data_IF_096939090060
#
_entry.id   IF_096939090060
#
_cell.length_a   1.000
_cell.length_b   1.000
_cell.length_c   1.000
_cell.angle_alpha   90.00
_cell.angle_beta   90.00
_cell.angle_gamma   90.00
#
_symmetry.space_group_name_H-M   'P 1'
#
loop_
_entity.id
_entity.type
_entity.pdbx_description
1 polymer ?
#
# COMPACT_ATOMS: atom_id res chain seq x y z
N UNK A 1 -34.48 25.07 11.07
CA UNK A 1 -35.11 24.17 11.80
C UNK A 1 -33.84 22.85 11.19
N UNK A 2 -33.37 22.57 11.87
CA UNK A 2 -32.12 21.35 11.77
C UNK A 2 -32.81 20.01 11.83
N UNK A 3 -32.52 18.86 10.69
CA UNK A 3 -32.57 17.99 10.05
C UNK A 3 -31.92 16.58 11.07
N UNK A 4 -32.71 15.94 11.89
CA UNK A 4 -31.61 15.18 12.89
C UNK A 4 -31.28 13.63 12.03
N UNK A 5 -30.06 13.51 12.34
CA UNK A 5 -28.74 12.51 11.70
C UNK A 5 -29.89 11.47 12.42
N UNK A 6 -29.97 10.16 11.24
CA UNK A 6 -30.47 8.97 11.47
C UNK A 6 -29.48 8.30 11.89
N UNK A 7 -29.96 7.81 13.46
CA UNK A 7 -28.61 6.98 14.77
C UNK A 7 -28.90 5.46 13.83
N UNK A 8 -28.25 5.16 13.60
CA UNK A 8 -28.07 3.07 12.80
C UNK A 8 -28.31 1.83 13.81
N UNK A 9 -29.75 1.97 13.31
CA UNK A 9 -30.36 0.45 14.26
C UNK A 9 -29.55 -0.68 14.47
N UNK A 10 -28.57 -0.79 13.87
CA UNK A 10 -27.74 -2.42 13.72
C UNK A 10 -27.29 -2.71 15.28
N UNK A 11 -27.28 -1.66 16.48
CA UNK A 11 -26.80 -1.85 17.90
C UNK A 11 -28.19 -2.32 18.55
N UNK A 12 -29.62 -1.43 18.52
CA UNK A 12 -30.31 -2.28 18.81
C UNK A 12 -31.54 -3.59 18.91
N UNK A 13 -30.75 -3.99 16.93
CA UNK A 13 -31.15 -5.26 17.21
C UNK A 13 -30.25 -6.33 17.44
N UNK A 14 -29.19 -6.22 17.89
CA UNK A 14 -28.16 -7.11 18.79
C UNK A 14 -28.49 -6.97 19.79
N UNK A 15 -28.72 -5.86 20.97
CA UNK A 15 -29.66 -6.25 21.71
C UNK A 15 -30.43 -6.89 22.30
N UNK A 16 -31.26 -7.40 21.03
CA UNK A 16 -32.40 -8.18 21.35
C UNK A 16 -32.10 -9.78 20.93
N UNK A 17 -30.84 -9.93 20.11
CA UNK A 17 -30.52 -10.96 19.63
C UNK A 17 -29.69 -11.33 21.15
N UNK A 18 -28.99 -10.53 21.80
CA UNK A 18 -28.43 -11.19 23.07
C UNK A 18 -29.61 -11.46 24.28
N UNK A 19 -30.60 -11.17 24.03
CA UNK A 19 -31.73 -10.79 25.07
C UNK A 19 -32.26 -12.41 24.93
N UNK A 20 -32.82 -12.62 23.47
CA UNK A 20 -33.21 -13.93 23.07
C UNK A 20 -32.20 -15.58 22.93
N UNK A 21 -30.56 -15.24 22.99
CA UNK A 21 -29.59 -15.90 23.45
C UNK A 21 -29.90 -16.02 25.00
N UNK A 22 -29.96 -15.05 25.87
CA UNK A 22 -29.78 -15.00 27.39
C UNK A 22 -30.99 -16.03 27.73
N UNK A 23 -32.50 -15.67 27.27
CA UNK A 23 -33.69 -16.20 27.70
C UNK A 23 -33.58 -17.79 26.99
N UNK A 24 -32.90 -18.13 26.26
CA UNK A 24 -32.85 -19.73 25.57
C UNK A 24 -31.64 -19.82 26.41
N UNK A 25 -31.01 -19.72 26.65
CA UNK A 25 -30.11 -20.12 27.68
C UNK A 25 -30.45 -20.23 29.33
N UNK A 26 -31.20 -19.46 29.37
CA UNK A 26 -31.94 -19.70 30.76
C UNK A 26 -32.81 -20.60 30.84
N UNK A 27 -33.50 -20.90 29.79
CA UNK A 27 -34.71 -22.11 29.34
C UNK A 27 -34.13 -23.61 29.32
N UNK A 28 -32.88 -23.23 28.69
CA UNK A 28 -31.88 -24.67 28.46
C UNK A 28 -31.61 -24.87 29.87
N UNK A 29 -30.89 -24.27 31.21
CA UNK A 29 -30.55 -24.70 32.64
C UNK A 29 -31.66 -24.90 32.91
N UNK A 30 -33.26 -24.25 32.68
CA UNK A 30 -34.15 -24.96 33.53
C UNK A 30 -34.81 -26.17 32.79
N UNK A 31 -34.33 -26.41 31.76
CA UNK A 31 -34.56 -28.02 31.39
C UNK A 31 -33.75 -28.81 31.68
N UNK A 32 -32.91 -28.91 31.80
CA UNK A 32 -31.73 -29.61 32.58
C UNK A 32 -32.15 -30.05 34.09
N UNK A 33 -32.32 -31.74 33.83
CA UNK A 33 -33.21 -32.49 35.24
C UNK A 33 -32.21 -31.58 36.72
N UNK A 34 -32.98 -31.29 37.39
CA UNK A 34 -32.85 -31.24 39.17
C UNK A 34 -31.77 -31.86 39.36
N UNK A 35 -30.63 -30.90 39.86
CA UNK A 35 -29.14 -31.22 40.70
C UNK A 35 -29.25 -32.74 41.34
N UNK A 36 -30.59 -32.94 41.54
CA UNK A 36 -30.08 -34.18 42.48
C UNK A 36 -29.90 -35.55 41.56
N UNK A 37 -29.95 -35.39 40.21
CA UNK A 37 -29.80 -36.60 39.50
C UNK A 37 -28.22 -36.68 38.62
N UNK A 38 -27.62 -35.88 39.32
CA UNK A 38 -25.81 -35.36 38.61
C UNK A 38 -25.13 -36.24 39.60
N UNK A 39 -24.29 -36.79 38.75
CA UNK A 39 -23.37 -37.34 39.44
C UNK A 39 -22.26 -36.42 40.59
N UNK A 40 -21.93 -36.85 41.80
CA UNK A 40 -20.30 -36.01 42.49
C UNK A 40 -19.39 -35.44 41.68
N UNK A 41 -19.09 -35.95 40.63
CA UNK A 41 -17.95 -35.74 39.82
C UNK A 41 -18.24 -34.57 38.90
N UNK A 42 -19.65 -34.25 38.31
CA UNK A 42 -20.15 -33.28 37.41
C UNK A 42 -20.22 -31.72 38.20
N UNK A 43 -20.75 -32.64 39.56
CA UNK A 43 -21.47 -31.42 40.52
C UNK A 43 -20.15 -30.60 41.21
N UNK A 44 -18.74 -31.15 41.13
CA UNK A 44 -17.29 -30.71 42.04
C UNK A 44 -17.10 -31.20 40.99
N UNK A 45 -16.32 -30.02 40.00
CA UNK A 45 -14.76 -30.09 38.92
C UNK A 45 -14.10 -28.91 39.88
N UNK A 46 -13.06 -29.07 39.92
CA UNK A 46 -11.82 -28.13 40.54
C UNK A 46 -11.13 -27.70 39.18
N UNK A 47 -11.54 -26.54 38.98
CA UNK A 47 -11.31 -25.19 36.95
C UNK A 47 -9.73 -25.49 37.74
N UNK A 48 -9.39 -26.17 37.43
CA UNK A 48 -7.42 -25.97 37.45
C UNK A 48 -7.20 -25.23 35.90
N UNK A 49 -8.50 -24.76 35.29
CA UNK A 49 -8.15 -24.40 33.89
C UNK A 49 -8.61 -22.95 33.95
N UNK A 50 -8.43 -22.41 34.98
CA UNK A 50 -9.24 -20.48 35.03
C UNK A 50 -8.85 -20.02 34.06
N UNK A 51 -9.56 -19.27 33.46
CA UNK A 51 -9.29 -18.36 32.04
C UNK A 51 -8.10 -17.58 32.24
N UNK A 52 -7.04 -17.64 31.25
CA UNK A 52 -5.38 -16.75 30.88
C UNK A 52 -5.68 -15.53 31.37
N UNK A 53 -6.72 -15.06 31.59
CA UNK A 53 -6.51 -13.42 32.04
C UNK A 53 -6.60 -13.41 33.81
N UNK A 54 -7.44 -14.30 34.18
CA UNK A 54 -7.50 -14.11 35.48
C UNK A 54 -5.79 -14.83 36.20
N UNK A 55 -5.12 -16.27 35.07
CA UNK A 55 -3.98 -15.87 35.73
C UNK A 55 -3.08 -15.30 35.58
N UNK A 56 -3.20 -14.39 34.52
CA UNK A 56 -2.03 -13.25 34.65
C UNK A 56 -2.21 -12.40 35.99
N UNK A 57 -3.22 -12.06 35.89
CA UNK A 57 -3.51 -10.92 37.16
C UNK A 57 -3.21 -11.43 38.52
N UNK A 58 -3.59 -12.62 38.61
CA UNK A 58 -3.24 -13.42 40.46
C UNK A 58 -1.50 -13.77 40.11
N UNK A 59 -1.12 -14.47 38.98
CA UNK A 59 0.15 -14.61 39.32
C UNK A 59 1.80 -13.19 39.26
N UNK A 60 1.02 -11.92 38.50
CA UNK A 60 1.55 -10.57 38.94
C UNK A 60 1.22 -10.02 40.21
N UNK A 61 -0.17 -10.35 40.91
CA UNK A 61 0.01 -9.83 42.26
C UNK A 61 -0.09 -10.61 43.43
N UNK A 62 0.18 -11.90 43.67
CA UNK A 62 0.15 -12.80 44.71
C UNK A 62 1.42 -13.57 45.20
N UNK A 63 2.59 -13.18 43.76
CA UNK A 63 3.98 -13.20 44.27
C UNK A 63 4.95 -12.27 44.22
N UNK A 64 4.83 -11.61 45.75
CA UNK A 64 5.07 -10.21 45.81
C UNK A 64 7.16 -9.62 45.15
N UNK A 65 7.61 -10.57 44.29
CA UNK A 65 9.09 -10.35 43.60
C UNK A 65 9.03 -10.73 42.09
N UNK A 66 9.02 -9.91 41.18
CA UNK A 66 9.38 -10.26 40.29
C UNK A 66 10.24 -11.33 39.77
N UNK A 67 10.16 -12.17 39.34
CA UNK A 67 11.27 -13.65 39.08
C UNK A 67 12.25 -12.63 38.45
N UNK A 68 13.91 -13.32 38.78
CA UNK A 68 14.90 -13.07 37.95
C UNK A 68 14.79 -13.17 36.54
N UNK A 69 15.95 -12.62 35.56
CA UNK A 69 15.99 -12.41 34.13
C UNK A 69 16.05 -13.66 33.82
N UNK A 70 17.12 -14.19 34.87
CA UNK A 70 17.98 -15.88 34.60
C UNK A 70 17.04 -16.95 34.42
N UNK A 71 16.18 -16.67 35.47
CA UNK A 71 15.43 -18.11 35.66
C UNK A 71 14.11 -18.13 34.85
N UNK A 72 13.48 -16.84 34.18
CA UNK A 72 12.40 -16.44 33.54
C UNK A 72 12.57 -17.40 32.01
N UNK A 73 14.70 -17.19 31.75
CA UNK A 73 15.08 -17.91 30.61
C UNK A 73 15.42 -19.29 30.67
N UNK A 74 15.49 -20.23 31.98
CA UNK A 74 15.76 -20.95 32.02
C UNK A 74 14.36 -21.86 32.00
N UNK A 75 13.38 -21.78 32.65
CA UNK A 75 11.64 -22.20 32.30
C UNK A 75 11.57 -22.42 30.84
N UNK A 76 11.82 -21.07 30.36
CA UNK A 76 11.55 -20.89 29.01
C UNK A 76 12.18 -22.04 27.69
N UNK A 77 13.50 -22.32 28.00
CA UNK A 77 14.42 -23.62 27.83
C UNK A 77 13.61 -24.98 28.06
N UNK A 78 13.31 -25.08 29.21
CA UNK A 78 12.77 -26.39 29.63
C UNK A 78 11.59 -26.37 28.72
N UNK A 79 10.53 -25.75 29.30
CA UNK A 79 9.26 -25.62 28.14
C UNK A 79 10.02 -25.70 26.34
N UNK A 80 10.50 -25.71 26.18
CA UNK A 80 10.68 -25.96 24.58
C UNK A 80 11.13 -26.81 24.59
N UNK A 81 11.50 -27.57 25.87
CA UNK A 81 12.04 -29.00 25.24
C UNK A 81 11.71 -30.42 25.84
N UNK A 82 10.59 -29.62 26.61
CA UNK A 82 9.43 -30.48 26.62
C UNK A 82 8.26 -30.67 26.04
N UNK A 83 8.11 -29.33 24.77
CA UNK A 83 7.19 -29.08 23.44
C UNK A 83 8.17 -29.89 22.68
N UNK A 84 9.28 -30.24 22.47
CA UNK A 84 9.95 -31.38 21.15
C UNK A 84 9.62 -32.66 21.73
N UNK A 85 9.13 -33.43 22.84
CA UNK A 85 8.96 -34.71 23.21
C UNK A 85 7.44 -34.90 23.27
N UNK A 86 7.04 -34.56 21.94
CA UNK A 86 5.41 -35.36 21.90
C UNK A 86 6.08 -36.74 21.54
N UNK A 87 4.78 -37.92 21.94
CA UNK A 87 4.68 -38.89 21.54
C UNK A 87 4.19 -39.39 20.26
N UNK A 88 4.72 -40.35 19.25
CA UNK A 88 4.11 -40.86 18.04
C UNK A 88 3.72 -41.71 18.80
N UNK A 89 2.30 -41.34 17.97
CA UNK A 89 1.10 -42.58 18.23
C UNK A 89 1.00 -43.54 17.34
N UNK A 90 1.10 -45.07 17.19
CA UNK A 90 1.43 -46.16 17.24
C UNK A 90 0.09 -46.63 16.24
N UNK A 91 0.25 -46.79 14.99
CA UNK A 91 -0.29 -47.10 13.62
C UNK A 91 -0.45 -48.41 14.01
N UNK A 92 -1.79 -49.12 14.71
CA UNK A 92 -1.60 -50.78 14.07
C UNK A 92 -1.86 -50.90 12.50
N UNK A 93 -0.98 -52.48 12.52
CA UNK A 93 -0.93 -52.65 11.11
C UNK A 93 -2.81 -53.91 10.90
N UNK A 94 -3.63 -53.73 9.99
CA UNK A 94 -4.87 -54.57 9.59
C UNK A 94 -4.47 -55.72 9.73
N UNK A 95 -4.61 -56.83 9.81
CA UNK A 95 -4.30 -58.05 9.32
C UNK A 95 -5.15 -58.07 8.73
N UNK A 96 -4.73 -59.07 7.61
CA UNK A 96 -5.04 -59.62 6.12
C UNK A 96 -6.40 -60.08 6.19
N UNK A 97 -7.58 -59.35 6.01
CA UNK A 97 -9.06 -60.02 5.86
C UNK A 97 -8.63 -61.41 4.99
N UNK A 98 -9.05 -62.53 5.53
CA UNK A 98 -9.39 -63.88 4.36
C UNK A 98 -10.49 -63.36 3.55
N UNK A 99 -10.55 -62.93 2.14
CA UNK A 99 -11.09 -63.26 0.97
C UNK A 99 -11.75 -64.45 0.74
N UNK A 100 -13.47 -64.51 0.78
CA UNK A 100 -13.89 -66.22 0.83
C UNK A 100 -14.27 -65.67 -0.70
N UNK A 101 -13.65 -66.57 -2.14
CA UNK A 101 -14.10 -66.59 -3.00
C UNK A 101 -15.37 -66.96 -3.69
N UNK A 102 -15.57 -67.61 -2.83
CA UNK A 102 -17.22 -68.39 -3.30
C UNK A 102 -18.51 -67.12 -2.93
N UNK A 103 -18.11 -66.56 -2.04
CA UNK A 103 -19.06 -65.50 -1.61
C UNK A 103 -19.45 -64.22 -2.76
N UNK A 104 -20.84 -64.29 -2.80
CA UNK A 104 -20.97 -63.10 -4.07
C UNK A 104 -20.69 -61.91 -3.55
N UNK A 105 -19.77 -61.52 -4.35
CA UNK A 105 -19.22 -60.09 -4.18
C UNK A 105 -20.46 -59.08 -3.94
N UNK A 106 -20.53 -58.47 -2.66
CA UNK A 106 -21.42 -57.48 -2.30
C UNK A 106 -21.37 -56.40 -3.16
N UNK A 107 -22.23 -55.83 -3.69
CA UNK A 107 -22.25 -54.86 -4.39
C UNK A 107 -21.19 -53.40 -3.79
N UNK A 108 -20.09 -53.24 -4.48
CA UNK A 108 -19.20 -52.11 -3.75
C UNK A 108 -20.55 -51.03 -4.26
N UNK A 109 -21.23 -50.48 -3.43
CA UNK A 109 -21.85 -49.04 -2.80
C UNK A 109 -20.84 -47.87 -2.61
N UNK A 110 -20.17 -47.15 -4.58
CA UNK A 110 -19.44 -46.28 -4.69
C UNK A 110 -20.29 -44.98 -4.20
N UNK A 111 -20.11 -44.56 -2.84
CA UNK A 111 -20.59 -43.33 -2.58
C UNK A 111 -19.86 -42.40 -3.60
N UNK A 112 -20.74 -41.73 -4.27
CA UNK A 112 -20.26 -40.45 -5.12
C UNK A 112 -19.42 -39.22 -4.37
N UNK A 113 -19.22 -39.33 -3.23
CA UNK A 113 -18.40 -38.18 -2.60
C UNK A 113 -17.04 -38.94 -2.34
N UNK A 114 -17.20 -40.59 -2.58
CA UNK A 114 -15.84 -41.25 -2.19
C UNK A 114 -15.05 -41.63 -3.44
N UNK A 115 -15.39 -41.37 -4.21
CA UNK A 115 -14.61 -42.16 -5.45
C UNK A 115 -13.29 -41.49 -5.58
N UNK A 116 -12.48 -40.67 -5.51
CA UNK A 116 -11.46 -40.24 -5.15
C UNK A 116 -11.32 -39.78 -3.46
N UNK A 117 -9.60 -39.97 -3.83
CA UNK A 117 -8.96 -40.61 -2.35
C UNK A 117 -8.62 -39.04 -2.31
N UNK A 118 -8.19 -39.05 -1.00
CA UNK A 118 -7.81 -37.63 -0.50
C UNK A 118 -6.21 -37.07 -1.60
N UNK A 119 -5.48 -38.40 -1.73
CA UNK A 119 -4.24 -38.46 -2.24
C UNK A 119 -4.77 -37.69 -3.91
N UNK A 120 -6.02 -38.09 -4.36
CA UNK A 120 -6.50 -37.39 -5.75
C UNK A 120 -6.44 -36.42 -5.90
N UNK A 121 -6.63 -35.58 -4.30
CA UNK A 121 -6.65 -34.34 -4.49
C UNK A 121 -5.37 -33.52 -3.98
N UNK A 122 -4.32 -34.13 -3.87
CA UNK A 122 -3.10 -33.20 -3.58
C UNK A 122 -2.14 -33.06 -4.62
N UNK A 123 -2.81 -32.82 -5.87
CA UNK A 123 -1.87 -33.13 -7.13
C UNK A 123 -2.13 -31.27 -7.93
N UNK A 124 -3.53 -30.72 -7.25
CA UNK A 124 -3.95 -29.42 -7.62
C UNK A 124 -3.45 -28.56 -6.38
N UNK A 125 -2.33 -28.33 -5.77
CA UNK A 125 -1.73 -26.60 -5.79
C UNK A 125 -1.80 -25.86 -6.20
N UNK A 126 -2.47 -25.50 -7.79
CA UNK A 126 -2.12 -24.60 -9.02
C UNK A 126 -3.57 -24.25 -8.35
N UNK A 127 -5.05 -23.99 -7.28
CA UNK A 127 -5.59 -23.23 -7.36
C UNK A 127 -5.92 -22.70 -6.02
N UNK A 128 -4.75 -21.85 -5.35
CA UNK A 128 -4.55 -20.76 -4.59
C UNK A 128 -4.25 -19.79 -6.17
N UNK A 129 -5.73 -19.25 -5.64
CA UNK A 129 -5.84 -17.42 -7.08
C UNK A 129 -4.32 -17.13 -6.77
N UNK A 130 -3.51 -16.34 -7.21
CA UNK A 130 -2.26 -15.44 -7.29
C UNK A 130 -3.16 -14.21 -7.12
N UNK A 131 -2.78 -13.68 -5.61
CA UNK A 131 -3.04 -12.41 -5.03
C UNK A 131 -3.31 -11.57 -6.02
N UNK A 132 -2.91 -11.30 -6.91
CA UNK A 132 -2.57 -10.73 -7.94
C UNK A 132 -4.33 -10.73 -8.94
N UNK A 133 -4.88 -11.48 -8.54
CA UNK A 133 -5.85 -11.86 -9.28
C UNK A 133 -7.25 -11.62 -8.63
N UNK A 134 -6.99 -11.42 -7.18
CA UNK A 134 -8.50 -10.78 -6.61
C UNK A 134 -8.16 -9.53 -6.41
N UNK A 135 -7.46 -8.81 -6.87
CA UNK A 135 -7.04 -7.36 -6.69
C UNK A 135 -8.19 -6.36 -8.33
N UNK A 136 -8.90 -5.82 -7.94
CA UNK A 136 -9.77 -5.33 -8.58
C UNK A 136 -8.21 -3.64 -9.86
N UNK A 137 -8.36 -3.33 -10.71
CA UNK A 137 -7.62 -2.61 -10.89
C UNK A 137 -7.78 -1.26 -10.54
N UNK A 138 -8.85 -0.91 -10.19
CA UNK A 138 -9.05 0.36 -9.84
C UNK A 138 -10.71 0.55 -8.75
N UNK A 139 -10.99 1.54 -8.15
CA UNK A 139 -11.81 1.81 -7.33
C UNK A 139 -12.99 2.50 -7.76
N UNK A 140 -13.14 2.61 -9.51
CA UNK A 140 -14.48 3.22 -10.02
C UNK A 140 -15.40 2.42 -9.73
N UNK A 141 -16.80 2.78 -9.22
CA UNK A 141 -17.80 2.09 -9.30
C UNK A 141 -18.55 1.69 -10.57
N UNK A 142 -19.10 0.48 -10.57
CA UNK A 142 -19.94 -0.24 -11.79
C UNK A 142 -20.57 0.60 -12.19
N UNK A 143 -21.24 0.83 -11.39
CA UNK A 143 -22.54 2.18 -11.75
C UNK A 143 -22.14 3.34 -11.11
N UNK A 144 -22.03 4.51 -12.01
CA UNK A 144 -21.50 5.88 -11.39
C UNK A 144 -23.28 6.46 -10.95
N UNK A 145 -23.41 7.39 -10.09
CA UNK A 145 -24.35 7.81 -9.72
C UNK A 145 -24.35 9.27 -11.03
N UNK A 146 -25.64 9.20 -11.13
CA UNK A 146 -26.00 10.42 -12.51
C UNK A 146 -26.17 11.80 -11.28
N UNK A 147 -25.41 13.18 -11.67
CA UNK A 147 -26.27 14.04 -11.44
C UNK A 147 -27.84 14.67 -11.24
N UNK A 148 -28.36 15.43 -10.15
CA UNK A 148 -29.60 14.88 -10.31
C UNK A 148 -30.06 16.01 -11.56
N UNK A 149 -29.25 17.02 -11.83
CA UNK A 149 -29.84 18.02 -13.12
C UNK A 149 -29.89 17.35 -14.53
N UNK A 150 -29.52 15.64 -14.46
CA UNK A 150 -29.65 14.81 -15.83
C UNK A 150 -31.33 14.01 -15.62
N UNK A 151 -31.71 14.47 -14.44
CA UNK A 151 -33.03 13.70 -14.32
C UNK A 151 -34.22 14.19 -15.90
N UNK A 152 -35.28 13.44 -15.60
CA UNK A 152 -36.47 13.65 -16.39
C UNK A 152 -36.72 15.44 -16.06
N UNK A 153 -37.19 15.56 -15.08
CA UNK A 153 -37.43 16.50 -14.57
C UNK A 153 -36.75 17.00 -13.34
N UNK A 154 -36.06 17.53 -13.94
CA UNK A 154 -34.91 18.25 -12.90
C UNK A 154 -35.47 19.66 -12.24
N UNK A 155 -35.12 20.17 -10.94
CA UNK A 155 -35.32 21.42 -10.21
C UNK A 155 -34.65 22.13 -11.39
N UNK A 156 -35.29 23.22 -11.86
CA UNK A 156 -34.47 24.42 -13.13
C UNK A 156 -32.64 24.74 -12.37
N UNK A 157 -32.83 25.04 -11.18
CA UNK A 157 -31.11 25.41 -10.35
C UNK A 157 -30.32 24.27 -10.63
N UNK A 158 -30.84 22.78 -10.57
CA UNK A 158 -29.84 21.87 -10.64
C UNK A 158 -29.84 21.66 -12.20
N UNK A 159 -30.92 21.44 -13.27
CA UNK A 159 -30.23 21.37 -14.51
C UNK A 159 -29.98 22.67 -14.88
N UNK A 160 -29.18 23.87 -14.94
CA UNK A 160 -28.74 25.07 -15.30
C UNK A 160 -27.29 24.83 -14.66
N UNK A 161 -27.43 24.26 -13.77
CA UNK A 161 -25.92 23.96 -12.85
C UNK A 161 -25.27 22.95 -13.76
N UNK A 162 -25.61 22.12 -13.83
CA UNK A 162 -25.39 20.77 -14.64
C UNK A 162 -25.15 21.24 -15.85
N UNK A 163 -25.78 21.89 -16.63
CA UNK A 163 -25.46 22.37 -17.98
C UNK A 163 -24.66 23.44 -18.38
N UNK A 164 -23.91 24.55 -17.63
CA UNK A 164 -23.26 25.17 -17.14
C UNK A 164 -21.75 24.42 -17.33
N UNK A 165 -21.88 23.35 -16.16
CA UNK A 165 -20.74 22.34 -16.01
C UNK A 165 -20.33 21.66 -17.31
N UNK A 166 -21.21 21.38 -18.27
CA UNK A 166 -21.31 20.99 -18.88
C UNK A 166 -20.14 21.67 -20.17
N UNK A 167 -21.24 22.64 -20.42
CA UNK A 167 -20.81 23.76 -21.51
C UNK A 167 -19.33 24.23 -20.84
N UNK A 168 -18.60 24.68 -19.47
CA UNK A 168 -17.51 24.71 -18.91
C UNK A 168 -16.21 23.35 -19.72
N UNK A 169 -16.77 22.32 -20.20
CA UNK A 169 -16.10 21.40 -20.45
C UNK A 169 -15.87 21.43 -22.11
N UNK A 170 -17.63 21.26 -22.53
CA UNK A 170 -17.29 21.82 -24.02
C UNK A 170 -16.16 22.99 -25.17
N UNK A 171 -15.91 23.95 -23.75
CA UNK A 171 -15.30 25.03 -24.15
C UNK A 171 -13.46 25.06 -23.59
N UNK A 172 -13.25 24.48 -22.87
CA UNK A 172 -12.13 23.43 -22.83
C UNK A 172 -11.82 22.43 -23.24
N UNK A 173 -12.75 21.80 -24.26
CA UNK A 173 -12.84 20.67 -25.63
C UNK A 173 -12.27 21.97 -26.66
N UNK A 174 -13.15 22.75 -26.69
CA UNK A 174 -12.72 23.46 -28.32
C UNK A 174 -11.32 24.31 -28.34
N UNK A 175 -10.80 24.64 -26.91
CA UNK A 175 -9.32 25.41 -26.91
C UNK A 175 -8.57 24.82 -26.71
N UNK A 176 -8.63 23.19 -26.99
CA UNK A 176 -7.45 21.93 -26.64
C UNK A 176 -7.79 22.20 -28.35
N UNK A 177 -8.26 21.70 -28.84
CA UNK A 177 -9.07 21.65 -30.23
C UNK A 177 -8.13 22.46 -31.33
N UNK A 178 -8.39 23.73 -30.75
CA UNK A 178 -7.78 24.93 -30.95
C UNK A 178 -5.97 24.90 -31.24
N UNK A 179 -5.57 25.01 -29.82
CA UNK A 179 -4.39 24.28 -29.74
C UNK A 179 -3.54 23.18 -30.30
N UNK A 180 -4.41 22.40 -30.84
CA UNK A 180 -3.88 21.40 -30.91
C UNK A 180 -3.73 21.49 -32.64
N UNK A 181 -4.54 22.51 -33.13
CA UNK A 181 -4.27 22.81 -34.57
C UNK A 181 -3.65 23.76 -35.21
N UNK A 182 -2.43 24.51 -33.49
CA UNK A 182 -1.66 25.57 -34.23
C UNK A 182 -0.41 24.36 -34.29
N UNK A 183 0.31 24.86 -34.86
CA UNK A 183 1.74 23.96 -35.23
C UNK A 183 2.58 24.50 -34.21
N UNK A 184 3.97 23.45 -33.86
CA UNK A 184 4.45 24.09 -32.99
C UNK A 184 5.14 25.47 -33.34
N UNK A 185 5.13 26.34 -32.11
CA UNK A 185 4.98 27.94 -31.98
C UNK A 185 4.43 29.14 -32.41
N UNK A 186 3.03 28.31 -31.79
CA UNK A 186 1.79 29.20 -31.82
C UNK A 186 1.26 29.38 -33.33
N UNK A 187 1.76 28.97 -34.39
CA UNK A 187 1.75 29.53 -35.60
C UNK A 187 0.32 28.85 -36.68
N UNK A 188 -0.71 28.91 -36.64
CA UNK A 188 -1.44 28.58 -37.54
C UNK A 188 -1.09 28.51 -38.82
N UNK A 189 -1.48 27.34 -39.77
CA UNK A 189 -1.29 26.99 -40.86
C UNK A 189 -1.12 28.23 -41.81
N UNK A 190 -2.36 28.80 -41.82
CA UNK A 190 -2.51 29.99 -42.81
C UNK A 190 -1.23 30.93 -42.36
N UNK A 191 -0.77 31.60 -41.15
CA UNK A 191 0.09 32.29 -40.78
C UNK A 191 1.44 31.72 -41.30
N UNK A 192 1.95 30.24 -41.65
CA UNK A 192 2.97 30.07 -41.65
C UNK A 192 3.24 30.07 -43.28
N UNK A 193 1.73 29.46 -44.42
CA UNK A 193 1.94 30.03 -45.35
C UNK A 193 1.92 31.71 -45.92
N UNK A 194 1.35 32.44 -45.05
CA UNK A 194 1.80 33.61 -45.31
C UNK A 194 3.23 34.34 -44.67
N UNK A 195 4.26 33.52 -44.27
CA UNK A 195 5.58 33.43 -43.86
C UNK A 195 5.71 33.52 -45.16
N UNK A 196 6.11 34.23 -45.97
CA UNK A 196 7.47 33.73 -47.34
C UNK A 196 8.86 33.65 -46.39
N UNK A 197 9.35 32.80 -46.71
CA UNK A 197 10.82 32.29 -45.68
C UNK A 197 11.43 33.74 -46.73
N UNK A 198 11.94 34.75 -46.24
CA UNK A 198 12.72 35.62 -46.68
C UNK A 198 14.45 35.03 -46.75
N UNK A 199 14.69 34.87 -48.03
CA UNK A 199 16.05 33.58 -47.87
C UNK A 199 17.17 34.27 -47.56
N UNK A 200 17.15 34.97 -46.61
CA UNK A 200 18.11 35.79 -45.84
C UNK A 200 19.56 34.13 -45.22
N UNK A 201 20.50 34.22 -46.23
CA UNK A 201 21.43 32.95 -46.04
C UNK A 201 21.98 33.19 -44.92
N UNK A 202 21.93 34.28 -43.62
CA UNK A 202 22.39 34.14 -42.63
C UNK A 202 21.99 33.59 -41.85
N UNK A 203 20.30 32.60 -41.98
CA UNK A 203 19.98 32.22 -40.64
C UNK A 203 19.89 30.50 -41.17
N UNK A 204 20.38 30.08 -42.29
CA UNK A 204 21.12 28.51 -42.70
C UNK A 204 22.16 28.42 -41.81
N UNK A 205 22.96 29.62 -41.18
CA UNK A 205 24.29 29.35 -40.64
C UNK A 205 24.38 28.76 -38.65
N UNK A 206 23.23 28.71 -38.24
CA UNK A 206 23.08 28.72 -36.97
C UNK A 206 22.24 27.05 -36.79
N UNK A 207 22.33 26.45 -37.57
CA UNK A 207 22.05 24.85 -37.90
C UNK A 207 23.29 24.16 -37.36
N UNK A 208 24.22 24.54 -37.10
CA UNK A 208 25.80 24.14 -37.42
C UNK A 208 26.42 24.80 -36.83
N UNK A 209 26.83 24.47 -35.12
CA UNK A 209 27.66 24.64 -34.37
C UNK A 209 27.23 24.32 -33.19
N UNK A 210 27.92 22.91 -32.69
CA UNK A 210 29.79 22.69 -32.58
C UNK A 210 29.20 22.86 -31.25
N UNK A 211 29.74 21.42 -30.38
CA UNK A 211 29.51 20.71 -29.39
C UNK A 211 30.77 20.72 -28.74
N UNK A 212 32.37 21.63 -28.08
CA UNK A 212 33.14 21.72 -27.62
C UNK A 212 33.23 21.58 -26.02
N UNK A 213 33.04 20.12 -25.53
CA UNK A 213 33.62 20.25 -24.42
C UNK A 213 35.13 20.10 -23.86
N UNK A 214 35.40 21.17 -22.71
CA UNK A 214 37.46 20.57 -22.32
C UNK A 214 36.76 21.31 -20.99
N UNK A 215 37.55 20.91 -20.07
CA UNK A 215 38.01 20.72 -18.95
C UNK A 215 37.37 20.69 -17.94
N UNK A 216 37.60 19.91 -16.46
CA UNK A 216 38.37 20.16 -15.64
C UNK A 216 39.73 19.63 -15.15
N UNK A 217 40.69 20.61 -14.86
CA UNK A 217 41.99 20.53 -14.04
C UNK A 217 41.91 20.61 -12.47
N UNK A 218 42.05 19.34 -11.95
CA UNK A 218 42.45 19.14 -10.71
C UNK A 218 43.48 20.28 -10.29
N UNK A 219 43.39 20.81 -8.74
CA UNK A 219 44.67 21.37 -8.29
C UNK A 219 44.28 20.81 -7.02
N UNK A 220 45.27 20.49 -6.86
CA UNK A 220 46.69 19.65 -5.57
C UNK A 220 46.48 21.07 -4.32
N UNK A 221 46.10 20.60 -2.88
CA UNK A 221 46.61 21.29 -2.17
C UNK A 221 47.80 21.05 -1.23
N UNK A 222 48.59 22.22 -0.94
CA UNK A 222 49.78 22.23 -0.39
C UNK A 222 50.12 21.47 1.05
N UNK A 223 51.12 21.24 1.33
CA UNK A 223 51.74 20.72 2.63
C UNK A 223 51.66 21.97 3.85
N UNK A 224 51.07 21.51 4.78
CA UNK A 224 51.15 22.58 6.45
C UNK A 224 52.78 22.30 6.51
N UNK A 225 53.18 23.29 7.18
CA UNK A 225 54.83 22.95 7.77
C UNK A 225 54.86 23.21 9.25
N UNK A 226 55.64 22.10 9.50
CA UNK A 226 56.01 21.48 11.04
C UNK A 226 56.66 22.95 11.28
N UNK A 227 55.65 23.57 12.54
CA UNK A 227 56.20 24.24 13.92
C UNK A 227 57.66 24.05 13.88
N UNK A 228 58.50 24.86 14.20
CA UNK A 228 59.78 24.90 14.84
C UNK A 228 59.47 24.67 16.16
N UNK A 229 60.43 23.69 16.87
CA UNK A 229 60.42 23.14 18.27
C UNK A 229 62.23 23.66 18.83
N UNK A 230 61.41 24.63 19.92
CA UNK A 230 62.82 25.44 20.60
C UNK A 230 63.15 24.56 21.45
N UNK A 231 64.22 23.88 20.90
CA UNK A 231 64.85 23.02 22.11
C UNK A 231 66.01 24.36 23.00
N UNK A 232 65.18 24.00 24.33
CA UNK A 232 65.98 25.04 25.22
C UNK A 232 66.92 24.05 25.98
N UNK A 233 68.20 23.71 25.59
CA UNK A 233 69.54 22.80 26.60
C UNK A 233 69.31 23.08 27.72
N UNK A 234 70.13 21.85 28.55
CA UNK A 234 69.95 21.32 29.83
C UNK A 234 70.82 22.69 30.84
N UNK A 235 69.49 23.15 31.72
CA UNK A 235 70.46 24.13 32.67
C UNK A 235 71.01 23.30 33.87
N UNK A 236 72.22 23.66 34.38
CA UNK A 236 72.82 22.58 35.13
C UNK A 236 72.09 22.20 36.40
N UNK A 237 71.65 21.15 37.08
CA UNK A 237 71.45 20.04 37.75
C UNK A 237 71.93 20.82 39.33
N UNK A 238 71.07 21.65 39.67
CA UNK A 238 71.35 21.49 41.57
C UNK A 238 70.57 20.13 41.60
N UNK A 239 70.91 19.76 42.63
CA UNK A 239 70.55 18.27 43.14
C UNK A 239 69.24 18.76 44.06
N UNK A 240 68.15 18.51 43.77
CA UNK A 240 66.43 18.81 44.88
C UNK A 240 66.85 17.95 45.37
N UNK A 241 66.53 18.25 46.62
CA UNK A 241 66.59 17.86 47.89
C UNK A 241 65.21 16.66 47.97
N UNK A 242 65.01 15.65 48.55
CA UNK A 242 64.68 14.12 48.34
C UNK A 242 63.38 14.20 48.32
N UNK A 243 62.98 15.16 49.86
CA UNK A 243 61.49 15.90 49.98
C UNK A 243 60.69 16.54 48.78
N UNK A 244 61.34 17.66 48.64
CA UNK A 244 60.82 18.26 47.61
C UNK A 244 60.61 17.87 46.12
N UNK A 245 61.49 16.65 45.60
CA UNK A 245 61.09 15.64 44.95
C UNK A 245 59.52 15.16 45.04
N UNK A 246 59.52 13.80 46.17
CA UNK A 246 58.25 13.62 46.79
C UNK A 246 57.21 14.60 46.55
N UNK A 247 57.33 16.10 47.02
CA UNK A 247 56.58 16.50 47.26
C UNK A 247 55.94 17.25 45.29
N UNK A 248 56.70 16.87 44.67
CA UNK A 248 56.78 17.18 43.43
C UNK A 248 55.69 16.41 42.56
N UNK A 249 56.35 15.26 42.88
CA UNK A 249 55.66 13.57 42.50
C UNK A 249 54.22 13.88 42.89
N UNK A 250 53.65 13.76 44.19
CA UNK A 250 52.27 14.01 44.62
C UNK A 250 52.00 14.85 44.00
N UNK A 251 52.08 16.44 43.76
CA UNK A 251 51.64 17.65 42.84
C UNK A 251 51.50 17.27 41.45
N UNK A 252 52.43 16.28 41.08
CA UNK A 252 52.51 15.82 39.66
C UNK A 252 51.20 14.58 39.31
N UNK A 253 51.42 13.68 40.77
CA UNK A 253 49.87 12.43 40.40
C UNK A 253 48.97 13.29 40.64
N UNK A 254 48.58 14.55 41.33
CA UNK A 254 47.05 14.80 41.80
C UNK A 254 46.67 15.62 40.67
N UNK A 255 47.69 16.28 39.79
CA UNK A 255 47.55 17.01 38.38
C UNK A 255 46.82 15.78 37.18
N UNK A 256 47.68 14.80 37.61
CA UNK A 256 47.13 13.55 36.27
C UNK A 256 46.28 13.37 36.43
N UNK A 257 45.55 12.56 37.99
CA UNK A 257 44.40 12.66 38.11
C UNK A 257 43.43 13.58 37.90
N UNK A 258 43.06 14.53 38.65
CA UNK A 258 42.31 16.06 38.29
C UNK A 258 42.34 16.25 36.37
N UNK A 259 43.51 15.82 35.60
CA UNK A 259 43.08 15.77 34.55
C UNK A 259 42.24 14.41 33.66
N UNK A 260 42.61 13.09 34.07
CA UNK A 260 42.20 12.54 33.95
C UNK A 260 40.36 12.54 34.28
N UNK A 261 40.27 13.20 35.71
CA UNK A 261 39.05 13.40 36.10
C UNK A 261 37.97 14.51 35.22
N UNK A 262 38.85 15.40 34.38
CA UNK A 262 38.52 16.29 33.60
C UNK A 262 38.25 15.37 32.36
N UNK A 263 38.46 14.73 31.63
CA UNK A 263 38.73 14.43 30.55
C UNK A 263 37.77 13.24 30.20
N UNK A 264 37.85 12.74 31.09
CA UNK A 264 36.36 11.67 31.93
C UNK A 264 34.73 12.75 32.18
N UNK A 265 35.02 13.65 32.46
CA UNK A 265 33.42 14.58 32.57
C UNK A 265 33.76 15.09 31.01
N UNK A 266 34.44 15.29 30.26
CA UNK A 266 34.48 15.87 28.60
C UNK A 266 33.56 14.90 28.11
N UNK A 267 34.50 13.30 28.53
CA UNK A 267 33.49 12.21 27.79
C UNK A 267 32.20 12.16 27.90
N UNK A 268 31.91 12.05 29.27
CA UNK A 268 30.69 11.67 30.11
C UNK A 268 29.94 13.12 29.09
N UNK A 269 30.40 14.01 29.15
CA UNK A 269 29.18 15.19 28.46
C UNK A 269 29.46 14.81 26.85
N UNK A 270 30.30 14.35 26.19
CA UNK A 270 29.96 14.39 24.75
C UNK A 270 29.37 13.02 24.46
N UNK A 271 29.13 12.02 25.57
CA UNK A 271 28.16 10.36 25.58
C UNK A 271 26.96 11.16 25.82
N UNK A 272 26.23 12.02 26.83
CA UNK A 272 24.75 12.58 27.22
C UNK A 272 24.99 13.52 25.75
N UNK A 273 25.64 14.32 25.19
CA UNK A 273 25.13 14.84 23.92
C UNK A 273 24.77 14.26 22.87
N UNK A 274 25.82 12.55 22.45
CA UNK A 274 25.14 12.29 21.54
C UNK A 274 24.22 11.19 21.79
N UNK A 275 23.45 10.79 23.15
CA UNK A 275 22.20 10.57 23.41
C UNK A 275 21.31 11.51 22.87
N UNK A 276 21.33 12.70 23.20
CA UNK A 276 20.15 13.56 23.09
C UNK A 276 20.22 13.66 21.16
N UNK A 277 20.91 13.73 20.49
CA UNK A 277 21.32 14.10 19.25
C UNK A 277 20.41 12.80 18.32
N UNK A 278 21.16 11.50 18.85
CA UNK A 278 20.20 10.48 18.77
C UNK A 278 18.73 10.36 18.55
N UNK A 279 18.36 10.31 20.04
CA UNK A 279 16.88 10.91 20.73
C UNK A 279 16.05 11.94 19.42
N UNK A 280 16.99 13.22 18.36
CA UNK A 280 16.01 14.38 18.42
C UNK A 280 16.00 13.45 16.49
N UNK A 281 17.32 12.97 16.23
CA UNK A 281 16.93 12.47 15.19
C UNK A 281 15.95 10.96 15.04
N UNK A 282 15.71 10.19 16.01
CA UNK A 282 15.12 9.54 15.33
C UNK A 282 13.54 10.29 15.72
N UNK A 283 13.31 11.36 16.40
CA UNK A 283 12.09 12.28 16.53
C UNK A 283 11.93 12.53 14.94
N UNK A 284 12.87 13.66 14.71
CA UNK A 284 12.84 13.63 13.01
C UNK A 284 12.80 12.71 12.03
N UNK A 285 12.71 11.89 12.44
CA UNK A 285 12.57 10.44 11.70
C UNK A 285 11.38 10.45 11.24
N UNK A 286 10.73 9.49 12.45
CA UNK A 286 9.31 10.00 12.74
C UNK A 286 8.64 10.29 12.17
N UNK A 287 8.73 12.02 12.65
CA UNK A 287 8.01 13.04 11.79
C UNK A 287 7.85 12.79 10.30
N UNK A 288 9.11 12.74 9.16
CA UNK A 288 9.59 12.82 8.44
C UNK A 288 8.43 11.50 8.19
N UNK A 289 8.57 10.28 9.08
CA UNK A 289 7.59 8.81 8.32
C UNK A 289 6.20 9.46 8.18
N UNK A 290 5.71 10.07 9.40
CA UNK A 290 4.80 10.65 9.25
C UNK A 290 3.83 11.33 8.43
N UNK A 291 4.68 12.48 8.05
CA UNK A 291 4.33 13.68 7.01
C UNK A 291 4.99 12.97 5.37
N UNK A 292 5.27 11.97 5.56
CA UNK A 292 5.36 10.98 4.15
C UNK A 292 3.96 10.16 3.95
N UNK A 293 3.69 9.83 4.88
CA UNK A 293 2.56 9.14 5.44
C UNK A 293 1.23 10.02 4.88
N UNK A 294 0.93 10.99 5.69
CA UNK A 294 0.22 11.69 5.49
C UNK A 294 0.12 12.19 3.83
N UNK A 295 1.01 12.67 3.23
CA UNK A 295 1.08 13.40 2.04
C UNK A 295 0.73 12.23 1.20
N UNK A 296 0.82 10.60 1.17
CA UNK A 296 0.28 9.54 0.32
C UNK A 296 -1.10 9.70 0.69
N UNK A 297 -1.82 9.41 1.70
CA UNK A 297 -2.70 9.33 1.81
C UNK A 297 -3.84 10.76 1.79
N UNK A 298 -3.01 12.13 1.58
CA UNK A 298 -3.53 12.89 0.79
C UNK A 298 -3.86 12.75 -0.55
N UNK A 299 -2.73 12.63 -1.48
CA UNK A 299 -2.43 12.04 -2.81
C UNK A 299 -3.15 10.69 -3.75
N UNK A 300 -3.61 9.93 -2.40
CA UNK A 300 -4.39 8.61 -2.04
C UNK A 300 -5.95 9.15 -2.10
N UNK A 301 -6.11 10.37 -1.45
CA UNK A 301 -7.70 10.76 -1.50
C UNK A 301 -7.82 11.55 -3.15
N UNK A 302 -6.84 12.22 -3.18
CA UNK A 302 -7.19 12.99 -4.78
C UNK A 302 -7.52 12.19 -5.66
N UNK A 303 -6.63 11.17 -5.84
CA UNK A 303 -6.44 10.06 -6.88
C UNK A 303 -7.90 9.48 -6.87
N UNK A 304 -8.58 8.86 -5.79
CA UNK A 304 -9.99 8.21 -5.75
C UNK A 304 -10.98 9.60 -5.63
N UNK A 305 -10.85 10.56 -6.02
CA UNK A 305 -11.77 12.26 -6.46
C UNK A 305 -11.35 12.22 -7.50
N UNK A 306 -10.98 12.21 -8.16
CA UNK A 306 -10.11 11.89 -9.66
C UNK A 306 -11.08 11.30 -10.38
N UNK A 307 -11.45 11.24 -11.34
CA UNK A 307 -12.73 10.53 -12.53
C UNK A 307 -11.35 9.91 -12.51
N UNK A 308 -11.15 8.78 -12.63
CA UNK A 308 -10.26 7.79 -13.73
C UNK A 308 -9.89 7.82 -15.22
N UNK A 309 -8.53 7.80 -15.38
CA UNK A 309 -8.62 8.31 -17.30
C UNK A 309 -8.93 6.60 -17.42
N UNK A 310 -9.33 6.83 -19.33
CA UNK A 310 -9.35 5.38 -19.84
C UNK A 310 -7.73 5.01 -20.21
N UNK A 311 -7.70 3.80 -20.26
CA UNK A 311 -6.47 3.14 -20.75
C UNK A 311 -6.97 3.24 -22.24
N UNK A 312 -6.06 3.82 -23.59
CA UNK A 312 -6.01 3.56 -24.69
C UNK A 312 -4.87 3.23 -25.36
N UNK A 313 -4.68 2.18 -25.58
CA UNK A 313 -3.43 1.69 -26.53
C UNK A 313 -2.29 1.77 -25.40
N UNK A 314 -2.56 1.31 -24.16
CA UNK A 314 -1.65 1.39 -23.21
C UNK A 314 -1.08 3.18 -22.37
N UNK A 315 -1.57 4.09 -22.83
CA UNK A 315 -1.52 5.53 -22.84
C UNK A 315 -2.87 5.45 -21.66
N UNK A 316 -2.65 6.54 -20.86
CA UNK A 316 -3.75 7.12 -20.10
C UNK A 316 -4.54 8.35 -20.91
N UNK A 317 -5.92 8.17 -21.17
CA UNK A 317 -6.35 9.02 -22.34
C UNK A 317 -7.30 9.65 -21.35
N UNK A 318 -7.20 11.23 -20.70
CA UNK A 318 -8.41 11.92 -19.97
C UNK A 318 -9.22 12.32 -20.90
N UNK A 319 -10.13 11.27 -21.20
CA UNK A 319 -11.27 12.08 -21.91
C UNK A 319 -12.09 13.17 -21.05
N UNK A 320 -12.45 14.03 -21.66
CA UNK A 320 -13.61 15.13 -20.92
C UNK A 320 -14.96 14.06 -20.96
N UNK A 321 -15.61 13.97 -19.69
CA UNK A 321 -17.16 12.89 -19.86
C UNK A 321 -17.53 13.97 -20.43
N UNK A 322 -18.15 13.57 -21.79
CA UNK A 322 -19.46 13.67 -22.14
C UNK A 322 -20.25 13.62 -21.36
N UNK A 323 -21.57 14.22 -20.75
CA UNK A 323 -22.77 14.01 -20.35
C UNK A 323 -23.76 14.39 -21.04
N UNK A 324 -24.37 13.50 -21.62
CA UNK A 324 -25.57 13.64 -21.94
C UNK A 324 -26.94 14.47 -21.36
N UNK A 325 -26.90 15.85 -21.60
CA UNK A 325 -28.03 16.68 -20.75
C UNK A 325 -28.40 17.25 -21.96
N UNK A 326 -30.27 17.45 -21.53
CA UNK A 326 -31.25 17.97 -22.05
C UNK A 326 -30.86 19.49 -22.28
N UNK A 327 -31.47 19.77 -22.97
CA UNK A 327 -31.33 21.37 -23.49
C UNK A 327 -33.10 22.12 -22.82
N UNK A 328 -32.79 23.22 -22.54
CA UNK A 328 -34.15 23.98 -21.93
C UNK A 328 -35.37 23.45 -22.74
N UNK A 329 -35.14 23.59 -24.07
CA UNK A 329 -36.43 23.27 -25.16
C UNK A 329 -36.13 21.70 -25.55
N UNK A 330 -35.51 21.00 -24.89
CA UNK A 330 -35.86 19.44 -24.83
C UNK A 330 -36.71 19.01 -23.57
N UNK A 331 -36.62 20.27 -22.75
CA UNK A 331 -37.24 19.13 -20.93
C UNK A 331 -38.70 20.12 -21.32
N UNK A 332 -38.91 19.18 -21.76
CA UNK A 332 -41.07 19.44 -22.16
C UNK A 332 -41.60 18.50 -20.74
N UNK A 333 -41.22 18.29 -20.15
CA UNK A 333 -41.72 17.76 -18.45
C UNK A 333 -43.16 16.79 -18.96
N UNK A 334 -43.37 16.03 -20.21
CA UNK A 334 -43.70 15.30 -20.81
C UNK A 334 -43.00 13.69 -21.36
N UNK A 335 -43.01 12.78 -20.66
CA UNK A 335 -42.19 11.51 -20.83
C UNK A 335 -42.18 10.92 -22.32
N UNK A 336 -43.48 11.25 -23.43
CA UNK A 336 -43.75 10.75 -24.44
C UNK A 336 -43.13 11.68 -25.45
N UNK A 337 -42.81 13.06 -25.24
CA UNK A 337 -42.34 14.03 -25.73
C UNK A 337 -40.75 13.68 -25.63
N UNK A 338 -40.16 13.32 -24.73
CA UNK A 338 -38.94 13.08 -24.24
C UNK A 338 -38.36 12.34 -25.51
N UNK A 339 -36.70 13.54 -25.42
CA UNK A 339 -35.41 12.43 -27.07
C UNK A 339 -34.88 11.19 -26.25
N UNK A 340 -35.01 10.67 -26.59
CA UNK A 340 -33.83 9.50 -26.13
C UNK A 340 -32.59 9.85 -26.25
N UNK A 341 -31.50 10.26 -25.45
CA UNK A 341 -30.53 11.13 -25.79
C UNK A 341 -29.14 9.56 -25.20
N UNK A 342 -29.94 9.14 -24.39
CA UNK A 342 -28.66 8.22 -23.88
C UNK A 342 -28.46 6.66 -24.61
N UNK A 343 -27.31 6.72 -24.88
CA UNK A 343 -26.78 5.26 -24.97
C UNK A 343 -26.09 4.56 -24.33
N UNK A 344 -26.85 3.23 -23.63
CA UNK A 344 -27.15 2.17 -22.58
C UNK A 344 -25.02 1.77 -22.80
N UNK A 345 -25.10 1.51 -24.30
CA UNK A 345 -24.03 0.54 -24.52
C UNK A 345 -22.76 1.69 -24.89
N UNK A 346 -22.66 3.44 -24.87
CA UNK A 346 -21.56 3.94 -24.42
C UNK A 346 -21.37 4.04 -23.21
N UNK A 347 -22.51 4.24 -22.11
CA UNK A 347 -22.10 4.44 -20.95
C UNK A 347 -21.48 3.25 -20.57
N UNK A 348 -21.77 1.90 -20.60
CA UNK A 348 -20.97 0.62 -20.30
C UNK A 348 -19.81 0.85 -20.80
N UNK A 349 -19.38 0.89 -21.85
CA UNK A 349 -17.78 1.28 -22.47
C UNK A 349 -17.16 2.05 -21.99
N UNK A 350 -17.64 3.28 -21.60
CA UNK A 350 -16.58 4.29 -20.77
C UNK A 350 -16.38 3.46 -19.39
N UNK A 351 -17.56 2.85 -18.92
CA UNK A 351 -17.30 2.63 -17.21
C UNK A 351 -16.12 1.25 -16.87
N UNK A 352 -16.67 -0.01 -18.24
CA UNK A 352 -15.58 -0.69 -17.92
C UNK A 352 -14.00 -0.02 -18.67
N UNK A 353 -14.11 0.85 -19.70
CA UNK A 353 -12.90 1.54 -20.09
C UNK A 353 -12.16 2.36 -18.47
N UNK A 354 -13.23 2.95 -17.64
CA UNK A 354 -12.58 3.66 -16.40
C UNK A 354 -12.16 2.52 -15.11
N UNK A 355 -12.68 1.59 -15.30
CA UNK A 355 -12.44 0.69 -14.57
C UNK A 355 -11.31 -0.10 -14.56
N UNK A 356 -10.40 0.15 -15.85
CA UNK A 356 -9.57 -0.45 -16.32
C UNK A 356 -9.22 -2.10 -16.76
N UNK A 357 -10.92 -2.63 -16.58
CA UNK A 357 -11.16 -3.98 -17.20
C UNK A 357 -10.83 -4.33 -18.62
N UNK A 358 -11.02 -3.33 -19.95
CA UNK A 358 -10.64 -3.23 -20.78
C UNK A 358 -9.91 -2.44 -21.06
N UNK A 359 -9.04 -2.42 -21.86
CA UNK A 359 -7.99 -1.67 -22.76
C UNK A 359 -9.12 -1.26 -23.83
N UNK A 360 -9.08 0.05 -24.41
CA UNK A 360 -9.76 0.46 -25.34
C UNK A 360 -8.71 0.56 -26.50
N UNK A 361 -8.38 0.10 -27.58
CA UNK A 361 -7.95 -0.26 -28.86
C UNK A 361 -6.84 1.34 -28.85
N UNK A 362 -5.60 1.16 -29.23
CA UNK A 362 -5.13 2.15 -29.43
C UNK A 362 -4.86 2.31 -31.19
N UNK A 363 -4.05 3.28 -31.38
CA UNK A 363 -2.93 3.11 -33.22
C UNK A 363 -2.03 1.74 -32.42
N UNK A 364 -2.29 0.46 -32.59
CA UNK A 364 -0.97 -0.32 -32.88
C UNK A 364 -0.23 0.01 -33.66
N UNK A 365 1.38 0.37 -33.23
CA UNK A 365 2.16 0.95 -33.97
C UNK A 365 2.00 0.55 -35.17
N UNK A 366 1.79 1.03 -36.56
CA UNK A 366 1.35 0.11 -37.84
C UNK A 366 3.20 0.18 -38.30
N UNK A 367 3.99 1.10 -37.91
CA UNK A 367 5.28 0.71 -38.07
C UNK A 367 5.59 -1.10 -37.40
N UNK A 368 5.30 -1.50 -36.14
CA UNK A 368 5.94 -2.96 -36.12
C UNK A 368 5.09 -3.99 -37.58
N UNK A 369 3.99 -3.78 -37.35
CA UNK A 369 3.41 -4.44 -38.39
C UNK A 369 3.70 -4.42 -39.77
N UNK A 370 3.96 -3.62 -40.23
CA UNK A 370 4.64 -2.86 -41.21
C UNK A 370 6.26 -3.35 -41.68
N UNK A 371 6.84 -3.65 -40.96
CA UNK A 371 8.26 -4.15 -40.83
C UNK A 371 7.78 -5.31 -40.68
N UNK A 372 7.11 -6.16 -39.61
CA UNK A 372 6.48 -7.70 -40.27
C UNK A 372 6.66 -7.98 -41.16
N UNK A 373 5.17 -7.19 -42.14
CA UNK A 373 4.48 -7.36 -43.58
C UNK A 373 6.07 -7.15 -44.55
N UNK A 374 7.35 -5.88 -44.79
CA UNK A 374 8.30 -6.03 -45.30
C UNK A 374 9.28 -7.46 -45.10
N UNK A 375 9.56 -7.77 -43.93
CA UNK A 375 9.66 -8.82 -43.78
C UNK A 375 9.05 -10.22 -44.10
N UNK A 376 8.17 -10.49 -44.40
CA UNK A 376 7.59 -11.57 -44.83
C UNK A 376 7.30 -11.22 -46.68
N UNK A 377 7.46 -10.07 -47.10
CA UNK A 377 7.40 -9.96 -48.57
C UNK A 377 6.02 -9.23 -48.62
N UNK A 378 5.54 -9.26 -48.20
CA UNK A 378 3.68 -9.54 -48.20
C UNK A 378 3.03 -7.58 -48.44
N UNK A 379 4.14 -7.09 -48.80
CA UNK A 379 3.80 -5.28 -49.05
C UNK A 379 3.71 -5.17 -50.60
N UNK A 380 4.51 -5.95 -51.64
CA UNK A 380 4.45 -5.59 -53.03
C UNK A 380 3.48 -6.20 -53.65
N UNK A 381 2.05 -6.60 -53.25
CA UNK A 381 1.03 -7.35 -53.68
C UNK A 381 0.20 -5.95 -54.10
N UNK A 382 -0.14 -5.42 -55.21
CA UNK A 382 -1.41 -4.22 -55.17
C UNK A 382 -2.49 -4.89 -54.76
N UNK A 383 -2.89 -3.94 -54.09
CA UNK A 383 -4.56 -4.23 -53.43
C UNK A 383 -5.54 -3.87 -54.75
N UNK A 384 -6.14 -5.11 -55.18
CA UNK A 384 -6.88 -5.19 -56.28
C UNK A 384 -8.14 -4.20 -55.44
N UNK A 385 -8.34 -3.50 -56.20
CA UNK A 385 -10.04 -2.55 -55.52
C UNK A 385 -10.79 -3.09 -56.48
N UNK A 386 -11.66 -4.35 -56.08
CA UNK A 386 -12.81 -4.73 -56.95
C UNK A 386 -13.43 -3.41 -56.31
N UNK A 387 -14.70 -2.80 -57.84
CA UNK A 387 -15.62 -1.60 -58.00
C UNK A 387 -16.49 -2.37 -57.51
#
# INVERSE_FOLDING_TARGET
MGKKQKKSNKSSWKKSETAKEYEEAMNTLKNEAAVTDKQNKDLFFVDNEGSKRLRKVVFDDEVGEPMPKQEKLMLKKLKKELATKKPAEKKEKESAKVYDIWSDPKPVKYDSKNFLRKEDFEISKKASKSARVVVKPNDFPAVPIPKAGVSYNPDSVQHKNTLAEQMELEVKLEEKIKKDKELPGNVTLAELHKKTITGDPMTSSLLFDEESEEEPKEHEEPKAEEEKTIVLGPTADKKIPQAKRRRMEEAARQQREAKQRKEQRRLNHTLEQSVKIAAEVDKEMKEKEEAKTEKMKQLEEERRAKIPAVIKGGKEVFEVPRVDVLLTDELTGDLRTMPNIVSPVRERYENIGRRHLVQTGGKKEKAKYERLRVKKGLLNQPRTTVL
#
